data_IF_618106593471
#
_entry.id   IF_618106593471
#
_cell.length_a   1.000
_cell.length_b   1.000
_cell.length_c   1.000
_cell.angle_alpha   90.00
_cell.angle_beta   90.00
_cell.angle_gamma   90.00
#
_symmetry.space_group_name_H-M   'P 1'
#
loop_
_entity.id
_entity.type
_entity.pdbx_description
1 polymer ?
#
# COMPACT_ATOMS: atom_id res chain seq x y z
N UNK A 1 -12.20 8.29 -19.50
CA UNK A 1 -10.52 7.54 -19.74
C UNK A 1 -10.42 6.66 -18.55
N UNK A 2 -10.79 5.79 -17.79
CA UNK A 2 -10.00 5.80 -16.71
C UNK A 2 -8.79 4.71 -17.04
N UNK A 3 -7.83 5.87 -16.83
CA UNK A 3 -6.25 5.50 -16.94
C UNK A 3 -5.99 4.08 -16.07
N UNK A 4 -5.89 3.07 -17.21
CA UNK A 4 -5.60 1.45 -16.50
C UNK A 4 -3.72 1.75 -16.04
N UNK A 5 -3.89 1.84 -15.00
CA UNK A 5 -2.45 1.83 -14.70
C UNK A 5 -1.59 0.33 -14.13
N UNK A 6 -0.01 0.47 -14.92
CA UNK A 6 0.60 -0.78 -14.71
C UNK A 6 0.65 -0.96 -13.28
N UNK A 7 0.09 -2.42 -12.60
CA UNK A 7 1.16 -2.29 -11.47
C UNK A 7 1.81 -3.59 -11.22
N UNK A 8 3.25 -3.14 -10.71
CA UNK A 8 4.45 -4.02 -10.80
C UNK A 8 4.74 -4.05 -9.33
N UNK A 9 4.79 -5.74 -9.12
CA UNK A 9 5.34 -5.92 -7.89
C UNK A 9 6.82 -5.80 -7.19
N UNK A 10 7.82 -5.54 -6.23
CA UNK A 10 8.51 -5.61 -6.11
C UNK A 10 9.21 -7.19 -5.99
N UNK A 11 10.38 -7.68 -5.24
CA UNK A 11 10.29 -8.84 -4.99
C UNK A 11 9.92 -9.17 -3.57
N UNK A 12 10.06 -8.05 -2.75
CA UNK A 12 10.04 -7.71 -1.43
C UNK A 12 8.25 -8.29 -1.23
N UNK A 13 8.00 -7.14 -1.94
CA UNK A 13 5.78 -7.59 -1.80
C UNK A 13 5.54 -8.81 -2.16
N UNK A 14 6.27 -9.90 -3.49
CA UNK A 14 6.29 -10.97 -3.82
C UNK A 14 5.66 -11.75 -2.52
N UNK A 15 7.29 -11.74 -1.68
CA UNK A 15 7.97 -12.86 -0.59
C UNK A 15 7.13 -12.35 0.37
N UNK A 16 5.77 -11.19 0.65
CA UNK A 16 5.46 -10.94 1.87
C UNK A 16 3.88 -11.56 1.53
N UNK A 17 3.61 -11.40 0.25
CA UNK A 17 2.43 -11.63 0.05
C UNK A 17 2.15 -13.48 0.31
N UNK A 18 3.28 -13.90 -0.05
CA UNK A 18 3.39 -15.81 -0.40
C UNK A 18 3.54 -15.82 1.11
N UNK A 19 3.97 -15.03 2.37
CA UNK A 19 4.57 -15.48 3.73
C UNK A 19 2.73 -15.34 4.95
N UNK A 20 1.98 -15.01 3.86
CA UNK A 20 0.48 -14.29 4.20
C UNK A 20 -0.25 -14.77 3.28
N UNK A 21 -0.29 -15.85 2.35
CA UNK A 21 -0.93 -16.05 1.88
C UNK A 21 -1.78 -15.06 1.09
N UNK A 22 -2.02 -13.88 0.76
CA UNK A 22 -2.45 -12.97 -0.01
C UNK A 22 -2.47 -12.73 -1.72
N UNK A 23 -3.58 -13.21 -2.28
CA UNK A 23 -3.83 -13.08 -3.95
C UNK A 23 -3.38 -11.59 -4.02
N UNK A 24 -3.25 -11.92 -5.31
CA UNK A 24 -3.11 -10.26 -5.91
C UNK A 24 -3.78 -9.47 -6.39
N UNK A 25 -5.23 -9.91 -6.28
CA UNK A 25 -6.83 -9.82 -6.26
C UNK A 25 -6.73 -8.56 -4.79
N UNK A 26 -6.30 -9.10 -3.42
CA UNK A 26 -6.56 -8.41 -2.68
C UNK A 26 -5.72 -7.15 -2.48
N UNK A 27 -4.64 -6.91 -3.53
CA UNK A 27 -3.64 -6.15 -4.05
C UNK A 27 -4.01 -4.91 -4.39
N UNK A 28 -4.80 -5.39 -5.81
CA UNK A 28 -5.28 -4.55 -6.87
C UNK A 28 -6.66 -3.97 -6.22
N UNK A 29 -7.94 -4.51 -5.44
CA UNK A 29 -8.34 -3.92 -4.35
C UNK A 29 -8.09 -3.19 -3.53
N UNK A 30 -7.20 -3.20 -2.42
CA UNK A 30 -6.41 -2.26 -2.14
C UNK A 30 -6.17 -0.46 -2.46
N UNK A 31 -5.57 -0.97 -3.84
CA UNK A 31 -5.22 0.06 -4.94
C UNK A 31 -6.31 0.83 -5.45
N UNK A 32 -7.49 0.33 -5.86
CA UNK A 32 -8.40 0.86 -6.56
C UNK A 32 -9.20 1.33 -5.53
N UNK A 33 -10.03 0.49 -4.16
CA UNK A 33 -10.85 0.88 -3.69
C UNK A 33 -10.00 0.95 -2.03
N UNK A 34 -9.10 1.89 -1.57
CA UNK A 34 -8.99 2.13 -0.47
C UNK A 34 -9.99 2.43 0.59
N UNK A 35 -10.15 1.60 1.75
CA UNK A 35 -10.85 2.40 2.88
C UNK A 35 -10.31 3.99 3.41
N UNK A 36 -8.60 3.58 3.25
CA UNK A 36 -7.73 4.93 4.06
C UNK A 36 -6.79 4.61 3.12
N UNK A 37 -6.63 6.17 2.76
CA UNK A 37 -5.10 6.33 1.48
C UNK A 37 -4.01 7.52 2.20
N UNK A 38 -3.25 7.23 2.85
CA UNK A 38 -1.64 7.52 3.36
C UNK A 38 -0.81 8.08 2.42
N UNK A 39 -0.25 9.20 2.71
CA UNK A 39 0.68 9.49 2.45
C UNK A 39 2.25 9.30 3.05
N UNK A 40 3.13 9.15 3.18
CA UNK A 40 4.28 8.53 4.10
C UNK A 40 5.41 9.54 3.52
N UNK A 41 5.41 10.71 4.25
CA UNK A 41 6.21 12.08 3.20
C UNK A 41 7.60 11.97 3.33
N UNK A 42 7.91 10.53 4.49
CA UNK A 42 9.78 10.71 4.05
C UNK A 42 10.13 9.63 3.44
N UNK A 43 8.95 8.75 2.49
CA UNK A 43 9.33 8.13 1.50
C UNK A 43 9.05 8.78 0.15
N UNK A 44 8.45 9.74 0.17
CA UNK A 44 8.14 10.33 -1.08
C UNK A 44 7.30 8.66 -1.76
N UNK A 45 5.84 7.84 -0.77
CA UNK A 45 5.16 6.72 -1.30
C UNK A 45 3.95 7.11 -0.64
N UNK A 46 3.19 6.23 -1.47
CA UNK A 46 1.38 5.85 -1.15
C UNK A 46 1.02 4.93 -0.18
N UNK A 47 0.05 4.59 0.82
CA UNK A 47 0.03 3.42 1.22
C UNK A 47 -1.69 3.33 1.57
N UNK A 48 -2.49 2.18 0.14
CA UNK A 48 -3.67 2.00 -0.06
C UNK A 48 -3.66 0.67 1.38
N UNK A 49 -4.47 1.23 1.91
CA UNK A 49 -4.87 0.31 3.15
C UNK A 49 -6.64 -0.05 3.37
N UNK A 50 -6.98 -1.32 2.94
CA UNK A 50 -7.80 -2.03 2.47
C UNK A 50 -9.05 -2.33 3.49
N UNK A 51 -10.12 -2.71 3.34
CA UNK A 51 -11.03 -3.44 3.89
C UNK A 51 -10.67 -5.09 4.37
N UNK A 52 -9.84 -5.25 3.86
CA UNK A 52 -9.28 -6.82 3.80
C UNK A 52 -7.98 -6.70 5.11
N UNK A 53 -8.35 -5.27 5.66
CA UNK A 53 -6.79 -5.91 6.46
C UNK A 53 -4.85 -5.83 6.52
N UNK A 54 -5.34 -5.41 4.48
CA UNK A 54 -3.86 -4.93 4.44
C UNK A 54 -3.49 -3.65 3.89
N UNK A 55 -2.42 -3.42 4.03
CA UNK A 55 -2.04 -2.11 4.13
C UNK A 55 -0.85 -2.33 2.58
N UNK A 56 -1.12 -1.54 1.61
CA UNK A 56 0.39 -1.53 0.45
C UNK A 56 0.88 -0.72 0.59
N UNK A 57 2.46 -0.26 0.67
CA UNK A 57 2.93 0.99 0.60
C UNK A 57 3.16 0.75 -1.47
N UNK A 58 2.96 1.58 -1.77
CA UNK A 58 3.42 1.97 -3.56
C UNK A 58 3.81 3.44 -3.68
N UNK A 59 4.57 3.41 -4.90
CA UNK A 59 5.50 4.46 -5.51
C UNK A 59 4.46 4.48 -6.99
N UNK A 60 4.31 5.62 -7.10
CA UNK A 60 3.54 6.26 -8.58
C UNK A 60 4.99 7.10 -8.70
N UNK A 61 5.19 5.60 -10.54
CA UNK A 61 5.81 6.64 -11.70
C UNK A 61 5.27 6.65 -13.24
N UNK A 62 4.49 7.93 -13.25
CA UNK A 62 4.38 7.95 -14.57
C UNK A 62 2.34 7.12 -14.20
N UNK A 63 2.71 6.10 -15.22
CA UNK A 63 1.30 5.19 -15.51
C UNK A 63 1.96 3.82 -14.51
N UNK A 64 2.72 3.47 -14.30
CA UNK A 64 3.23 2.48 -13.17
C UNK A 64 2.59 2.75 -11.79
N UNK A 65 2.07 1.64 -10.87
CA UNK A 65 1.94 1.61 -9.36
C UNK A 65 3.03 0.59 -9.21
N UNK A 66 3.89 1.09 -8.38
CA UNK A 66 5.13 0.45 -7.91
C UNK A 66 5.29 -0.52 -6.30
N UNK A 67 4.47 -1.62 -6.71
CA UNK A 67 3.69 -1.86 -4.69
C UNK A 67 5.81 -2.71 -4.78
N UNK A 68 5.66 -1.70 -2.98
CA UNK A 68 6.99 -1.62 -2.34
C UNK A 68 6.83 -3.20 -1.29
N UNK A 69 5.75 -3.13 -0.77
CA UNK A 69 5.84 -4.27 0.14
C UNK A 69 4.16 -4.26 0.51
N UNK A 70 3.72 -5.17 1.43
CA UNK A 70 2.52 -5.72 1.66
C UNK A 70 2.76 -5.82 3.70
N UNK A 71 1.66 -5.17 3.70
CA UNK A 71 1.28 -5.24 5.25
C UNK A 71 0.33 -5.58 5.66
N UNK A 72 -0.01 -6.39 7.19
CA UNK A 72 -1.03 -6.58 7.94
C UNK A 72 -1.39 -5.69 8.54
N UNK A 73 -2.70 -5.27 8.64
CA UNK A 73 -3.24 -4.32 9.83
C UNK A 73 -2.22 -3.93 11.07
N UNK A 74 -1.78 -4.64 11.78
CA UNK A 74 -1.00 -4.97 12.43
C UNK A 74 -0.01 -4.29 12.51
N UNK A 75 1.05 -4.34 11.30
CA UNK A 75 2.35 -3.78 11.30
C UNK A 75 1.92 -2.14 10.55
N UNK A 76 0.82 -1.98 10.04
CA UNK A 76 0.89 -1.22 9.25
C UNK A 76 -0.25 -0.15 10.87
N UNK A 77 -0.83 -0.36 11.75
CA UNK A 77 -1.03 -0.10 12.81
C UNK A 77 0.29 0.77 13.86
N UNK A 78 1.12 -0.46 13.75
CA UNK A 78 2.42 -0.46 14.52
C UNK A 78 3.35 1.10 14.18
N UNK A 79 3.82 1.04 12.58
CA UNK A 79 4.06 1.71 11.83
C UNK A 79 3.41 3.34 12.14
N UNK A 80 1.96 3.52 12.45
CA UNK A 80 1.08 4.49 12.23
C UNK A 80 1.14 5.04 13.52
N UNK A 81 1.47 4.28 14.66
CA UNK A 81 1.34 4.44 16.11
C UNK A 81 2.98 5.48 16.22
N UNK A 82 3.96 4.92 16.24
CA UNK A 82 5.13 5.26 16.46
C UNK A 82 5.21 6.50 15.64
N UNK A 83 5.12 6.53 14.56
CA UNK A 83 5.14 7.99 13.72
C UNK A 83 4.28 8.96 13.77
N UNK A 84 2.52 8.75 13.34
CA UNK A 84 1.94 9.33 13.06
C UNK A 84 1.79 10.95 12.39
N UNK A 85 1.31 12.04 12.80
CA UNK A 85 1.62 13.00 11.82
C UNK A 85 3.19 13.23 11.65
N UNK A 86 3.78 12.85 12.00
CA UNK A 86 5.50 13.42 11.86
C UNK A 86 5.78 12.81 10.25
N UNK A 87 5.09 11.47 10.07
CA UNK A 87 5.32 11.13 8.56
C UNK A 87 4.31 11.09 7.87
N UNK A 88 3.43 10.18 8.51
CA UNK A 88 2.26 10.00 8.09
C UNK A 88 1.05 10.74 7.82
N UNK A 89 0.64 11.88 6.51
CA UNK A 89 -0.25 12.47 6.32
C UNK A 89 -1.50 11.27 5.65
N UNK A 90 -2.69 11.07 6.82
CA UNK A 90 -4.17 10.57 6.05
C UNK A 90 -4.71 11.93 4.79
N UNK A 91 -4.70 11.42 3.67
CA UNK A 91 -5.45 11.83 2.51
C UNK A 91 -6.94 11.41 2.50
N UNK A 92 -7.58 10.35 2.83
CA UNK A 92 -9.15 10.01 3.02
C UNK A 92 -8.68 9.00 3.66
#
# INVERSE_FOLDING_TARGET
MVTMFKVKLSRHAKDRMRERNIGIEEVYEALHNPVQLVYDSWNDIYIAVSMKNIAVPYSLKGKVLEVLTVLSKREYEALMSKFRRKRYKILT
#
